data_IF_338257524298
#
_entry.id   IF_338257524298
#
_cell.length_a   1.000
_cell.length_b   1.000
_cell.length_c   1.000
_cell.angle_alpha   90.00
_cell.angle_beta   90.00
_cell.angle_gamma   90.00
#
_symmetry.space_group_name_H-M   'P 1'
#
loop_
_entity.id
_entity.type
_entity.pdbx_description
1 polymer ?
#
# COMPACT_ATOMS: atom_id res chain seq x y z
N UNK A 1 53.37 -26.11 17.86
CA UNK A 1 52.15 -26.93 18.02
C UNK A 1 51.17 -26.22 18.44
N UNK A 2 51.44 -24.84 19.41
CA UNK A 2 50.25 -23.77 19.72
C UNK A 2 49.68 -22.85 18.69
N UNK A 3 50.53 -22.34 17.58
CA UNK A 3 50.00 -21.72 16.60
C UNK A 3 49.11 -22.61 14.87
N UNK A 4 49.24 -23.52 15.55
CA UNK A 4 48.74 -24.56 14.32
C UNK A 4 47.46 -24.60 15.14
N UNK A 5 47.34 -24.70 15.89
CA UNK A 5 46.17 -25.32 16.77
C UNK A 5 45.05 -24.19 17.04
N UNK A 6 45.99 -22.88 17.24
CA UNK A 6 45.03 -21.62 17.34
C UNK A 6 44.68 -20.82 15.49
N UNK A 7 45.10 -21.42 14.59
CA UNK A 7 44.76 -21.10 13.52
C UNK A 7 43.62 -22.16 12.84
N UNK A 8 43.84 -23.73 13.32
CA UNK A 8 42.81 -24.13 13.20
C UNK A 8 41.48 -24.03 13.55
N UNK A 9 41.51 -23.50 15.07
CA UNK A 9 40.76 -22.97 15.63
C UNK A 9 39.47 -21.83 15.20
N UNK A 10 40.27 -20.29 14.45
CA UNK A 10 40.20 -19.45 13.78
C UNK A 10 39.30 -20.14 12.77
N UNK A 11 40.30 -21.14 11.60
CA UNK A 11 39.43 -21.40 10.50
C UNK A 11 37.76 -22.19 10.80
N UNK A 12 38.07 -22.95 12.23
CA UNK A 12 36.50 -23.75 12.55
C UNK A 12 35.69 -22.68 12.61
N UNK A 13 35.91 -21.82 13.56
CA UNK A 13 34.97 -20.38 13.53
C UNK A 13 34.47 -20.03 12.84
N UNK A 14 35.72 -19.56 11.57
CA UNK A 14 34.85 -18.94 10.38
C UNK A 14 34.64 -19.62 9.48
N UNK A 15 34.46 -20.61 9.97
CA UNK A 15 33.56 -21.67 8.93
C UNK A 15 32.11 -21.84 9.26
N UNK A 16 32.45 -21.85 10.33
CA UNK A 16 31.12 -21.65 11.46
C UNK A 16 29.80 -20.15 11.25
N UNK A 17 30.93 -19.49 11.47
CA UNK A 17 30.04 -17.79 10.95
C UNK A 17 29.41 -17.92 9.80
N UNK A 18 30.10 -18.56 9.06
CA UNK A 18 30.31 -18.73 7.63
C UNK A 18 28.77 -19.25 7.22
N UNK A 19 28.67 -20.69 7.45
CA UNK A 19 27.55 -21.26 7.56
C UNK A 19 26.22 -20.71 7.71
N UNK A 20 26.79 -20.33 9.26
CA UNK A 20 25.38 -19.51 9.87
C UNK A 20 24.79 -18.47 8.93
N UNK A 21 25.94 -17.49 8.19
CA UNK A 21 25.18 -16.83 7.07
C UNK A 21 24.79 -17.07 6.31
N UNK A 22 25.56 -17.91 5.76
CA UNK A 22 24.92 -18.67 4.32
C UNK A 22 23.24 -19.05 4.65
N UNK A 23 22.96 -19.96 6.11
CA UNK A 23 21.66 -20.54 6.67
C UNK A 23 20.82 -19.09 7.01
N UNK A 24 21.09 -18.12 7.57
CA UNK A 24 20.03 -16.45 7.71
C UNK A 24 20.04 -15.94 6.36
N UNK A 25 20.76 -15.99 4.84
CA UNK A 25 20.66 -15.31 3.81
C UNK A 25 19.63 -16.52 3.42
N UNK A 26 19.96 -17.65 2.94
CA UNK A 26 19.05 -18.62 2.42
C UNK A 26 17.39 -18.71 3.22
N UNK A 27 17.51 -18.12 4.46
CA UNK A 27 15.96 -18.07 5.04
C UNK A 27 15.50 -16.95 5.03
N UNK A 28 15.74 -15.91 4.78
CA UNK A 28 15.72 -14.12 4.13
C UNK A 28 15.23 -14.62 2.72
N UNK A 29 15.94 -15.14 2.18
CA UNK A 29 15.85 -15.21 0.27
C UNK A 29 14.72 -15.83 0.31
N UNK A 30 14.24 -16.76 0.97
CA UNK A 30 12.88 -17.96 1.21
C UNK A 30 11.65 -17.33 1.74
N UNK A 31 11.74 -16.27 2.41
CA UNK A 31 11.11 -15.87 3.44
C UNK A 31 10.47 -14.25 2.42
N UNK A 32 11.57 -13.82 1.66
CA UNK A 32 11.38 -12.29 0.52
C UNK A 32 10.63 -13.47 -0.61
N UNK A 33 10.75 -14.46 -0.77
CA UNK A 33 10.22 -14.88 -1.88
C UNK A 33 8.99 -15.66 -2.10
N UNK A 34 8.37 -15.39 -0.96
CA UNK A 34 7.41 -16.29 -0.83
C UNK A 34 6.39 -14.75 -0.47
N UNK A 35 5.77 -14.28 -1.70
CA UNK A 35 4.38 -13.07 -1.44
C UNK A 35 3.55 -13.42 -2.71
N UNK A 36 2.45 -12.63 -1.84
CA UNK A 36 1.18 -12.78 -2.99
C UNK A 36 1.75 -11.93 -4.13
N UNK A 37 1.26 -12.91 -5.68
CA UNK A 37 1.58 -12.14 -6.59
C UNK A 37 0.09 -11.84 -7.55
N UNK A 38 0.35 -10.71 -8.16
CA UNK A 38 -0.76 -10.11 -9.40
C UNK A 38 -1.37 -11.47 -9.94
N UNK A 39 -2.52 -11.52 -9.94
CA UNK A 39 -3.34 -12.53 -10.52
C UNK A 39 -3.38 -12.14 -12.16
N UNK A 40 -2.90 -12.67 -12.90
CA UNK A 40 -3.29 -11.81 -14.32
C UNK A 40 -5.01 -11.75 -14.79
N UNK A 41 -5.38 -13.04 -14.58
CA UNK A 41 -6.67 -13.36 -14.94
C UNK A 41 -7.59 -12.21 -14.42
N UNK A 42 -7.25 -11.50 -13.02
CA UNK A 42 -8.20 -11.07 -12.44
C UNK A 42 -7.73 -9.22 -12.86
N UNK A 43 -6.79 -9.22 -13.52
CA UNK A 43 -6.06 -7.53 -13.90
C UNK A 43 -7.17 -7.72 -15.14
N UNK A 44 -6.99 -8.85 -15.89
CA UNK A 44 -7.80 -8.98 -17.52
C UNK A 44 -9.20 -8.82 -17.86
N UNK A 45 -9.71 -9.05 -16.44
CA UNK A 45 -10.94 -9.35 -16.14
C UNK A 45 -11.70 -7.41 -16.02
N UNK A 46 -10.36 -6.69 -15.58
CA UNK A 46 -11.01 -5.23 -15.10
C UNK A 46 -10.80 -4.64 -16.38
N UNK A 47 -11.55 -3.84 -16.36
CA UNK A 47 -11.50 -2.51 -17.79
C UNK A 47 -12.35 -1.10 -17.44
N UNK A 48 -11.68 -0.40 -16.94
CA UNK A 48 -11.35 1.20 -16.44
C UNK A 48 -12.73 2.10 -17.04
N UNK A 49 -13.97 2.65 -16.41
CA UNK A 49 -14.90 3.40 -17.27
C UNK A 49 -14.58 4.62 -18.56
N UNK A 50 -13.17 4.95 -18.38
CA UNK A 50 -13.02 5.44 -19.31
C UNK A 50 -11.57 5.48 -20.02
N UNK A 51 -10.88 5.80 -20.96
CA UNK A 51 -9.74 5.34 -21.23
C UNK A 51 -8.66 5.88 -20.40
N UNK A 52 -7.21 5.19 -19.75
CA UNK A 52 -6.31 5.73 -18.90
C UNK A 52 -5.16 5.31 -19.73
N UNK A 53 -3.66 6.08 -18.74
CA UNK A 53 -2.62 5.82 -19.97
C UNK A 53 -1.95 5.42 -18.68
N UNK A 54 -1.00 4.04 -18.77
CA UNK A 54 0.18 3.29 -18.02
C UNK A 54 1.29 4.37 -18.40
N UNK A 55 1.93 4.11 -17.53
CA UNK A 55 3.40 4.60 -17.54
C UNK A 55 4.84 3.57 -16.06
N UNK A 56 5.62 3.38 -16.38
CA UNK A 56 6.31 2.56 -15.52
C UNK A 56 7.15 3.01 -15.52
N UNK A 57 7.78 3.44 -14.68
CA UNK A 57 9.21 4.23 -14.11
C UNK A 57 10.50 3.21 -14.13
N UNK A 58 11.98 3.39 -13.97
CA UNK A 58 12.60 2.52 -13.88
C UNK A 58 12.94 1.36 -12.62
N UNK A 59 12.40 2.57 -11.57
CA UNK A 59 12.05 1.68 -10.14
C UNK A 59 11.30 0.80 -10.05
N UNK A 60 10.03 0.78 -11.28
CA UNK A 60 9.19 -0.13 -11.33
C UNK A 60 7.84 0.45 -10.99
N UNK A 61 7.94 1.64 -9.91
CA UNK A 61 5.85 2.67 -9.80
C UNK A 61 5.82 2.85 -11.09
N UNK A 62 4.17 1.85 -11.35
CA UNK A 62 3.52 2.34 -11.87
C UNK A 62 2.73 4.19 -12.12
N UNK A 63 2.69 4.83 -13.44
CA UNK A 63 1.89 5.80 -13.19
C UNK A 63 0.70 5.47 -13.81
N UNK A 64 -0.67 5.51 -13.51
CA UNK A 64 -2.23 5.51 -14.14
C UNK A 64 -2.52 7.55 -14.08
N UNK A 65 -2.86 7.46 -15.47
CA UNK A 65 -3.78 8.80 -15.44
C UNK A 65 -4.81 8.56 -16.33
N UNK A 66 -5.55 9.54 -16.10
CA UNK A 66 -6.62 9.71 -16.94
C UNK A 66 -6.14 10.02 -18.16
N UNK A 67 -6.66 9.38 -19.68
CA UNK A 67 -6.63 10.12 -20.89
C UNK A 67 -7.29 11.42 -21.20
N UNK A 68 -6.56 12.26 -21.97
CA UNK A 68 -7.13 13.14 -22.40
C UNK A 68 -7.61 13.94 -21.82
N UNK A 69 -7.05 14.36 -20.08
CA UNK A 69 -7.60 15.37 -19.17
C UNK A 69 -6.40 16.04 -18.13
N UNK A 70 -6.87 16.91 -17.58
CA UNK A 70 -5.91 16.97 -16.22
C UNK A 70 -6.11 16.61 -15.49
N UNK A 71 -5.44 16.05 -14.27
CA UNK A 71 -5.70 15.22 -13.26
C UNK A 71 -6.47 16.20 -12.20
N UNK A 72 -7.66 15.41 -11.80
CA UNK A 72 -8.14 16.21 -10.69
C UNK A 72 -7.39 16.55 -8.93
N UNK A 73 -6.77 15.46 -8.81
CA UNK A 73 -5.80 15.56 -7.73
C UNK A 73 -4.89 13.91 -7.94
N UNK A 74 -3.74 13.84 -7.33
CA UNK A 74 -3.30 13.01 -7.00
C UNK A 74 -3.25 11.61 -6.13
N UNK A 75 -3.01 10.83 -6.03
CA UNK A 75 -3.13 9.66 -5.24
C UNK A 75 -1.71 8.75 -5.59
N UNK A 76 -0.57 9.28 -3.70
CA UNK A 76 0.57 7.89 -4.35
C UNK A 76 -0.14 6.91 -3.39
N UNK A 77 0.12 5.14 -3.68
CA UNK A 77 -0.37 4.28 -3.03
C UNK A 77 0.60 3.56 -2.84
N UNK A 78 0.94 3.02 -1.52
CA UNK A 78 1.85 1.97 -0.83
C UNK A 78 0.87 0.40 -0.81
N UNK A 79 1.79 0.01 -1.41
CA UNK A 79 1.21 -1.95 -1.60
C UNK A 79 1.11 -2.40 0.19
N UNK A 80 0.53 -3.36 0.12
CA UNK A 80 0.82 -4.29 1.13
C UNK A 80 1.25 -4.97 1.35
N UNK A 81 2.19 -5.61 2.56
CA UNK A 81 3.43 -6.40 2.74
C UNK A 81 2.95 -8.11 2.19
N UNK A 82 4.08 -8.01 1.45
CA UNK A 82 4.74 -8.94 0.82
C UNK A 82 3.72 -9.41 -0.57
N UNK A 83 2.91 -8.07 -0.84
CA UNK A 83 1.69 -8.54 -2.02
C UNK A 83 2.46 -7.26 -3.61
N UNK A 84 2.87 -8.31 -4.76
CA UNK A 84 3.29 -7.57 -5.74
C UNK A 84 2.47 -6.00 -6.07
N UNK A 85 3.08 -5.24 -6.20
CA UNK A 85 2.49 -3.77 -6.27
C UNK A 85 1.31 -3.45 -7.17
N UNK A 86 1.92 -4.00 -8.56
CA UNK A 86 0.66 -4.73 -9.64
C UNK A 86 -0.30 -4.88 -9.20
N UNK A 87 -0.83 -5.74 -8.56
CA UNK A 87 -2.16 -6.32 -7.76
C UNK A 87 -2.98 -5.29 -7.97
N UNK A 88 -3.03 -3.88 -7.51
CA UNK A 88 -3.47 -2.89 -7.39
C UNK A 88 -4.04 -2.33 -8.47
N UNK A 89 -3.41 -2.12 -9.57
CA UNK A 89 -3.62 -1.55 -10.99
C UNK A 89 -5.02 -1.47 -10.85
N UNK A 90 -6.56 -2.74 -10.58
CA UNK A 90 -7.61 -2.24 -10.84
C UNK A 90 -8.06 -1.55 -9.99
N UNK A 91 -8.05 -1.05 -9.16
CA UNK A 91 -8.43 0.23 -7.83
C UNK A 91 -7.63 1.13 -8.79
N UNK A 92 -6.05 1.39 -8.61
CA UNK A 92 -5.39 2.54 -9.55
C UNK A 92 -6.26 3.38 -10.70
N UNK A 93 -6.80 2.34 -11.55
CA UNK A 93 -7.09 2.33 -12.92
C UNK A 93 -8.51 3.12 -13.06
N UNK A 94 -9.41 2.24 -12.05
CA UNK A 94 -11.01 3.03 -11.46
C UNK A 94 -10.87 4.23 -11.08
N UNK A 95 -9.88 5.04 -10.17
CA UNK A 95 -9.95 6.34 -10.21
C UNK A 95 -9.20 7.37 -11.04
N UNK A 96 -7.95 6.67 -11.47
CA UNK A 96 -7.98 7.39 -12.94
C UNK A 96 -8.56 7.44 -13.51
N UNK A 97 -9.66 6.18 -14.07
CA UNK A 97 -10.79 6.60 -14.78
C UNK A 97 -11.45 7.71 -14.64
N UNK A 98 -11.90 8.01 -13.32
CA UNK A 98 -12.63 9.06 -12.78
C UNK A 98 -11.60 10.82 -12.50
N UNK A 99 -10.44 10.52 -12.68
CA UNK A 99 -9.72 11.68 -13.25
C UNK A 99 -8.32 11.94 -12.29
N UNK A 100 -7.96 10.86 -11.05
CA UNK A 100 -7.29 10.79 -10.32
C UNK A 100 -5.84 10.49 -11.35
N UNK A 101 -4.54 11.32 -10.88
CA UNK A 101 -3.52 10.55 -11.16
C UNK A 101 -3.04 9.85 -9.91
N UNK A 102 -2.56 8.34 -10.13
CA UNK A 102 -2.60 7.10 -9.57
C UNK A 102 -1.01 6.91 -9.70
N UNK A 103 -0.07 7.04 -8.31
CA UNK A 103 1.32 6.32 -8.51
C UNK A 103 1.37 5.77 -7.66
N UNK A 104 1.61 4.20 -8.09
CA UNK A 104 1.85 2.94 -7.39
C UNK A 104 3.28 2.34 -7.46
N UNK A 105 3.87 2.70 -6.27
CA UNK A 105 5.26 2.78 -5.78
C UNK A 105 5.27 0.97 -5.63
N UNK A 106 6.55 0.68 -6.04
CA UNK A 106 7.28 -0.48 -5.82
C UNK A 106 8.06 -0.60 -4.69
N UNK A 107 7.87 -1.19 -4.11
CA UNK A 107 8.21 -1.50 -2.90
C UNK A 107 9.93 -2.43 -2.06
N UNK A 108 10.65 -1.99 -2.03
CA UNK A 108 12.22 -2.76 -1.73
C UNK A 108 11.57 -4.16 -1.04
N UNK A 109 11.61 -5.47 -1.80
CA UNK A 109 11.17 -6.88 -0.92
C UNK A 109 9.88 -6.87 -1.09
N UNK A 110 8.46 -5.95 -1.50
CA UNK A 110 7.39 -5.37 -1.46
C UNK A 110 7.53 -5.35 0.33
N UNK A 111 7.65 -4.06 0.76
CA UNK A 111 7.79 -4.35 2.13
C UNK A 111 7.87 -2.74 2.40
N UNK A 112 6.84 -1.75 2.35
CA UNK A 112 6.98 -0.68 2.57
C UNK A 112 7.75 0.54 3.67
N UNK A 113 7.48 -0.64 4.94
CA UNK A 113 8.60 -0.92 6.24
C UNK A 113 10.08 -0.29 6.11
N UNK A 114 10.84 -0.68 4.58
CA UNK A 114 12.11 -0.69 4.09
C UNK A 114 12.37 0.43 3.33
N UNK A 115 11.70 0.86 3.36
CA UNK A 115 11.31 2.72 2.51
C UNK A 115 10.32 3.68 2.48
N UNK A 116 9.96 3.99 4.03
CA UNK A 116 8.48 4.57 4.34
C UNK A 116 9.09 6.06 3.25
N UNK A 117 9.84 6.29 2.92
CA UNK A 117 10.29 7.77 1.86
C UNK A 117 9.76 7.57 0.43
N UNK A 118 9.38 6.72 -0.11
CA UNK A 118 9.25 6.26 -1.21
C UNK A 118 8.58 7.37 -1.86
N UNK A 119 7.56 8.00 -1.27
CA UNK A 119 7.15 9.30 -1.89
C UNK A 119 7.45 10.31 -2.42
N UNK A 120 8.97 10.70 -2.20
CA UNK A 120 9.98 11.97 -1.76
C UNK A 120 9.68 12.24 -3.27
N UNK A 121 9.78 13.59 -3.45
CA UNK A 121 9.71 13.65 -5.10
C UNK A 121 8.99 13.39 -5.78
N UNK A 122 7.52 12.82 -5.60
CA UNK A 122 6.53 12.42 -6.39
C UNK A 122 6.04 13.35 -6.77
N UNK A 123 5.59 14.70 -5.99
CA UNK A 123 4.82 15.49 -5.85
C UNK A 123 5.00 16.52 -6.88
N UNK A 124 6.56 16.70 -7.02
CA UNK A 124 7.45 18.25 -7.81
C UNK A 124 7.32 17.13 -9.47
N UNK A 125 7.09 15.89 -9.53
CA UNK A 125 7.46 15.45 -10.87
C UNK A 125 5.97 15.84 -11.44
N UNK A 126 4.95 16.29 -10.69
CA UNK A 126 3.77 16.43 -11.43
C UNK A 126 3.13 17.86 -11.23
N UNK A 127 3.48 18.56 -11.86
CA UNK A 127 3.22 19.99 -11.58
C UNK A 127 1.77 20.53 -11.87
N UNK A 128 1.36 19.97 -12.70
CA UNK A 128 -0.33 19.97 -13.18
C UNK A 128 -1.11 19.47 -11.65
N UNK A 129 -0.93 19.15 -11.17
CA UNK A 129 -1.51 18.16 -9.66
C UNK A 129 -1.08 18.88 -8.34
N UNK A 130 -2.22 19.51 -7.81
CA UNK A 130 -2.26 20.67 -6.84
C UNK A 130 -2.63 19.79 -5.55
N UNK A 131 -3.49 19.01 -5.37
CA UNK A 131 -3.77 18.39 -4.15
C UNK A 131 -3.36 16.82 -4.27
N UNK A 132 -2.61 16.68 -2.92
CA UNK A 132 -1.91 15.31 -3.19
C UNK A 132 -2.70 14.53 -2.20
N UNK A 133 -3.19 12.74 -1.92
CA UNK A 133 -3.58 11.70 -1.24
C UNK A 133 -2.25 10.90 -1.08
N UNK A 134 -2.08 10.62 0.48
CA UNK A 134 -1.66 9.05 0.55
C UNK A 134 -2.32 8.49 0.45
N UNK A 135 -2.38 7.23 0.02
CA UNK A 135 -2.96 6.13 0.70
C UNK A 135 -2.45 4.41 1.02
N UNK A 136 -2.61 3.30 1.04
CA UNK A 136 -2.08 2.14 1.01
C UNK A 136 -3.04 1.40 1.68
N UNK A 137 -2.86 -0.03 1.55
CA UNK A 137 -3.60 -1.06 1.74
C UNK A 137 -2.16 -2.14 2.71
N UNK A 138 -3.06 -2.46 4.06
CA UNK A 138 -2.25 -2.99 5.18
C UNK A 138 -1.14 -2.52 5.54
N UNK A 139 0.09 -3.21 5.67
CA UNK A 139 0.83 -2.60 6.08
C UNK A 139 2.00 -1.57 5.01
N UNK A 140 1.25 -1.05 3.96
CA UNK A 140 1.57 0.14 3.50
C UNK A 140 0.46 1.34 3.52
N UNK A 141 -0.37 1.35 3.88
CA UNK A 141 -1.11 2.04 4.64
C UNK A 141 -1.18 2.66 6.08
N UNK A 142 -0.41 1.37 7.15
CA UNK A 142 0.62 2.04 7.86
C UNK A 142 1.59 3.01 8.06
N UNK A 143 2.25 2.73 6.85
CA UNK A 143 3.89 3.18 6.50
C UNK A 143 3.19 4.43 5.72
N UNK A 144 2.27 4.83 5.13
CA UNK A 144 1.94 6.04 4.46
C UNK A 144 1.42 7.06 5.59
N UNK A 145 1.15 6.19 6.39
CA UNK A 145 0.52 6.98 7.73
C UNK A 145 1.72 7.62 8.69
N UNK A 146 2.58 7.01 7.92
CA UNK A 146 4.23 7.35 8.93
C UNK A 146 4.77 8.39 8.50
N UNK A 147 4.88 8.15 6.90
CA UNK A 147 5.53 9.06 5.84
C UNK A 147 4.61 10.46 6.19
N UNK A 148 3.00 10.57 6.49
CA UNK A 148 2.62 11.71 6.20
C UNK A 148 2.66 12.32 8.02
N UNK A 149 3.52 12.01 9.18
CA UNK A 149 3.53 12.68 9.75
C UNK A 149 4.66 13.39 10.32
N UNK A 150 5.53 13.71 8.54
CA UNK A 150 6.53 15.04 8.81
C UNK A 150 5.64 15.06 7.47
N UNK A 151 4.75 15.41 6.80
CA UNK A 151 4.28 15.74 5.64
C UNK A 151 2.95 15.87 5.53
N UNK A 152 2.41 16.13 6.76
CA UNK A 152 1.20 17.04 6.52
C UNK A 152 0.69 18.63 5.86
N UNK A 153 1.97 19.18 5.86
CA UNK A 153 1.54 20.44 4.90
C UNK A 153 1.18 20.01 3.34
N UNK A 154 2.02 18.66 2.77
CA UNK A 154 1.85 18.97 1.39
C UNK A 154 1.36 17.98 1.31
N UNK A 155 0.37 17.25 1.96
CA UNK A 155 -0.64 16.06 1.37
C UNK A 155 -2.11 16.52 1.75
N UNK A 156 -3.30 17.00 1.16
CA UNK A 156 -4.67 16.90 1.68
C UNK A 156 -5.06 15.76 2.44
N UNK A 157 -4.93 14.98 2.40
CA UNK A 157 -5.76 13.50 2.74
C UNK A 157 -4.81 12.00 3.03
N UNK A 158 -5.58 11.31 3.58
CA UNK A 158 -4.84 9.54 3.68
C UNK A 158 -6.14 9.20 3.58
N UNK A 159 -5.81 7.62 2.77
CA UNK A 159 -6.44 6.24 2.26
C UNK A 159 -5.99 5.51 2.72
N UNK A 160 -6.47 4.42 3.94
CA UNK A 160 -6.05 3.75 4.58
C UNK A 160 -7.18 2.48 4.24
N UNK A 161 -6.54 1.59 3.62
CA UNK A 161 -7.25 0.11 3.50
C UNK A 161 -6.73 -0.79 4.19
N UNK A 162 -7.69 -1.62 4.91
CA UNK A 162 -7.37 -2.24 5.97
C UNK A 162 -6.66 -2.44 6.92
N UNK A 163 -5.85 -1.21 6.94
CA UNK A 163 -5.22 -0.47 7.66
C UNK A 163 -5.40 0.50 9.17
N UNK A 164 -4.97 0.68 9.82
CA UNK A 164 -4.66 1.97 10.73
C UNK A 164 -2.82 2.75 11.08
N UNK A 165 -3.25 3.69 11.51
CA UNK A 165 -1.93 4.33 11.90
C UNK A 165 -1.31 4.33 13.39
N UNK A 166 -0.19 3.56 13.32
CA UNK A 166 0.49 3.80 14.44
C UNK A 166 0.60 5.49 14.92
N UNK A 167 1.15 6.06 13.81
CA UNK A 167 1.28 7.72 13.66
C UNK A 167 0.34 8.25 14.75
N UNK A 168 1.00 9.56 14.97
CA UNK A 168 -0.48 10.61 15.75
C UNK A 168 -0.64 11.50 14.60
N UNK A 169 -1.96 11.37 13.91
CA UNK A 169 -2.19 12.59 13.31
C UNK A 169 -3.47 12.95 13.72
N UNK A 170 -4.00 13.47 14.64
CA UNK A 170 -5.18 13.45 15.11
C UNK A 170 -5.08 15.23 15.33
N UNK A 171 -4.17 16.00 15.15
CA UNK A 171 -4.41 17.12 15.01
C UNK A 171 -3.70 17.67 13.43
N UNK A 172 -3.82 17.09 12.61
CA UNK A 172 -2.95 17.20 11.34
C UNK A 172 -3.52 17.72 10.47
N UNK A 173 -4.97 18.38 10.51
CA UNK A 173 -5.92 18.63 9.31
C UNK A 173 -5.96 17.91 8.32
N UNK A 174 -5.91 16.69 8.10
CA UNK A 174 -5.84 15.72 6.70
C UNK A 174 -6.82 15.23 6.87
N UNK A 175 -7.85 15.12 5.61
CA UNK A 175 -8.51 14.42 5.51
C UNK A 175 -8.74 12.83 5.70
N UNK A 176 -9.54 12.06 6.23
CA UNK A 176 -8.63 10.61 6.49
C UNK A 176 -10.19 9.88 6.25
N UNK A 177 -9.80 8.77 5.16
CA UNK A 177 -10.61 7.63 4.92
C UNK A 177 -10.48 6.18 5.33
N UNK A 178 -10.85 5.71 6.43
CA UNK A 178 -10.31 4.15 6.65
C UNK A 178 -11.30 3.55 5.91
N UNK A 179 -11.19 2.64 5.15
CA UNK A 179 -12.04 1.67 4.71
C UNK A 179 -11.60 0.18 5.44
N UNK A 180 -12.51 -0.80 5.39
CA UNK A 180 -12.60 -2.16 5.52
C UNK A 180 -13.47 -3.60 5.10
N UNK A 181 -13.04 -4.23 5.21
CA UNK A 181 -14.19 -4.95 4.71
C UNK A 181 -14.83 -5.78 6.20
N UNK A 182 -16.14 -5.98 6.64
CA UNK A 182 -16.67 -6.96 7.35
C UNK A 182 -16.23 -7.67 7.29
N UNK A 183 -15.88 -9.26 6.92
CA UNK A 183 -15.17 -10.59 7.13
C UNK A 183 -13.43 -9.98 6.43
N UNK A 184 -13.07 -9.18 7.01
CA UNK A 184 -11.61 -9.47 7.02
C UNK A 184 -11.05 -9.53 8.21
N UNK A 185 -10.51 -10.82 8.18
CA UNK A 185 -9.91 -11.47 8.96
C UNK A 185 -8.39 -11.54 9.75
N UNK A 186 -7.53 -10.33 8.62
CA UNK A 186 -6.16 -9.49 9.01
C UNK A 186 -6.00 -8.42 9.49
N UNK A 187 -6.77 -7.56 9.47
CA UNK A 187 -6.87 -6.80 9.82
C UNK A 187 -7.02 -6.99 11.94
N UNK A 188 -5.94 -6.40 12.45
CA UNK A 188 -5.91 -6.69 13.83
C UNK A 188 -6.90 -5.35 14.56
N UNK A 189 -8.18 -5.79 14.58
CA UNK A 189 -9.18 -5.30 15.31
C UNK A 189 -9.17 -4.41 16.69
N UNK A 190 -8.71 -5.29 17.21
CA UNK A 190 -8.11 -4.34 18.97
C UNK A 190 -6.95 -3.00 18.37
N UNK A 191 -6.34 -3.40 17.82
CA UNK A 191 -4.96 -2.37 17.31
C UNK A 191 -5.79 -1.55 16.09
N UNK A 192 -6.38 -1.73 15.45
CA UNK A 192 -7.26 -0.91 14.96
C UNK A 192 -8.11 0.73 15.97
N UNK A 193 -8.77 -0.21 16.90
CA UNK A 193 -9.58 0.27 17.78
C UNK A 193 -8.47 1.04 19.10
N UNK A 194 -7.11 0.54 19.30
CA UNK A 194 -6.67 1.19 19.81
C UNK A 194 -6.35 2.42 19.28
N UNK A 195 -5.48 2.32 18.32
CA UNK A 195 -5.11 3.68 17.20
C UNK A 195 -6.02 4.74 16.64
N UNK A 196 -7.20 4.13 16.34
CA UNK A 196 -8.08 4.98 15.82
C UNK A 196 -8.13 6.45 16.48
N UNK A 197 -7.72 7.15 17.92
CA UNK A 197 -7.48 8.25 18.26
C UNK A 197 -6.44 8.62 17.54
N UNK A 198 -5.56 8.11 17.00
CA UNK A 198 -4.42 8.90 15.81
C UNK A 198 -4.79 9.33 14.82
N UNK A 199 -6.51 9.28 14.60
CA UNK A 199 -6.50 10.01 13.33
C UNK A 199 -7.44 11.63 13.56
N UNK A 200 -7.48 11.88 12.73
CA UNK A 200 -8.52 13.75 12.64
C UNK A 200 -9.67 12.99 13.40
N UNK A 201 -10.61 13.91 14.26
CA UNK A 201 -11.52 13.74 14.58
C UNK A 201 -13.09 13.98 13.99
N UNK A 202 -13.11 14.32 12.09
CA UNK A 202 -13.56 14.12 11.05
C UNK A 202 -13.41 12.77 10.38
N UNK A 203 -12.62 11.98 10.48
CA UNK A 203 -12.27 11.22 9.68
C UNK A 203 -13.03 9.91 9.43
N UNK A 204 -13.46 9.97 7.92
CA UNK A 204 -14.36 9.08 7.71
C UNK A 204 -14.46 7.64 7.54
N UNK A 205 -15.14 6.48 8.15
CA UNK A 205 -14.81 5.09 8.14
C UNK A 205 -15.92 5.06 7.40
N UNK A 206 -15.72 3.55 6.60
CA UNK A 206 -16.47 2.75 5.07
C UNK A 206 -15.79 1.26 5.25
N UNK A 207 -17.39 0.72 5.83
CA UNK A 207 -17.08 -0.85 5.93
C UNK A 207 -17.38 -1.35 4.71
N UNK A 208 -17.09 -2.36 4.27
CA UNK A 208 -17.45 -3.12 2.68
C UNK A 208 -18.19 -4.33 3.58
N UNK A 209 -19.85 -4.25 3.70
CA UNK A 209 -20.11 -5.47 4.09
C UNK A 209 -19.94 -6.41 3.22
N UNK A 210 -19.35 -7.64 3.29
CA UNK A 210 -18.93 -9.27 2.87
C UNK A 210 -17.82 -8.78 1.94
N UNK A 211 -16.99 -7.59 2.64
CA UNK A 211 -15.16 -7.63 1.95
C UNK A 211 -14.59 -8.47 2.41
N UNK A 212 -13.21 -8.39 2.53
CA UNK A 212 -12.41 -8.94 3.11
C UNK A 212 -11.33 -8.32 2.92
N UNK A 213 -9.57 -8.71 3.56
CA UNK A 213 -8.87 -8.14 3.11
C UNK A 213 -7.96 -8.25 1.90
N UNK A 214 -8.13 -9.34 1.20
CA UNK A 214 -6.83 -9.65 0.57
C UNK A 214 -7.68 -8.62 -1.03
N UNK A 215 -8.97 -8.60 -0.62
CA UNK A 215 -9.69 -8.13 -2.69
C UNK A 215 -9.83 -6.41 -2.39
N UNK A 216 -8.64 -6.42 -1.62
CA UNK A 216 -8.25 -4.87 -1.86
C UNK A 216 -7.33 -4.37 -3.05
N UNK A 217 -6.57 -5.58 -3.42
CA UNK A 217 -5.83 -5.80 -4.47
C UNK A 217 -6.43 -7.31 -5.36
N UNK A 218 -5.80 -7.34 -6.68
CA UNK A 218 -6.18 -8.64 -7.28
C UNK A 218 -4.71 -9.43 -7.13
N UNK A 219 -4.61 -10.62 -6.08
CA UNK A 219 -3.77 -11.63 -5.47
C UNK A 219 -4.55 -12.12 -5.49
N UNK A 220 -5.91 -12.77 -5.37
CA UNK A 220 -6.81 -13.90 -4.93
C UNK A 220 -6.50 -13.96 -3.08
N UNK A 221 -6.94 -15.32 -2.80
CA UNK A 221 -7.00 -15.54 -1.41
C UNK A 221 -5.77 -15.10 -0.53
N UNK A 222 -5.62 -14.67 0.59
CA UNK A 222 -4.79 -14.79 1.61
C UNK A 222 -4.65 -15.52 2.98
N UNK A 223 -3.62 -15.84 3.67
CA UNK A 223 -4.01 -17.13 4.55
C UNK A 223 -4.55 -16.13 5.84
N UNK A 224 -5.42 -16.87 6.36
CA UNK A 224 -5.78 -15.74 7.70
C UNK A 224 -6.63 -15.07 7.54
N UNK A 225 -6.85 -14.58 5.96
CA UNK A 225 -8.48 -13.91 6.04
C UNK A 225 -9.97 -14.51 5.75
N UNK A 226 -10.74 -13.71 6.02
CA UNK A 226 -11.94 -13.68 6.09
C UNK A 226 -12.59 -14.47 4.53
N UNK A 227 -13.49 -15.23 4.90
CA UNK A 227 -14.43 -15.52 3.37
C UNK A 227 -15.36 -14.64 2.86
N UNK A 228 -14.47 -13.74 1.75
CA UNK A 228 -15.38 -12.55 1.23
C UNK A 228 -17.08 -13.11 1.11
N UNK A 229 -18.03 -12.26 0.93
CA UNK A 229 -19.24 -12.78 -0.23
C UNK A 229 -19.57 -11.69 -1.11
N UNK A 230 -18.63 -10.44 -0.73
CA UNK A 230 -18.77 -10.07 -2.29
C UNK A 230 -17.57 -10.21 -3.55
N UNK A 231 -17.75 -10.15 -4.74
CA UNK A 231 -16.63 -10.41 -5.38
C UNK A 231 -15.43 -9.46 -5.30
N UNK A 232 -14.35 -9.68 -5.86
CA UNK A 232 -12.84 -8.60 -5.71
C UNK A 232 -13.42 -7.45 -6.68
N UNK A 233 -13.97 -7.86 -8.08
CA UNK A 233 -14.69 -6.65 -8.74
C UNK A 233 -15.35 -5.47 -8.01
N UNK A 234 -16.48 -5.90 -7.03
CA UNK A 234 -17.30 -5.65 -6.64
C UNK A 234 -16.53 -4.79 -5.31
N UNK A 235 -15.97 -5.48 -4.78
CA UNK A 235 -14.96 -4.89 -3.49
C UNK A 235 -14.37 -3.71 -4.12
N UNK A 236 -13.36 -3.40 -5.08
CA UNK A 236 -12.56 -2.43 -5.68
C UNK A 236 -13.65 -1.22 -6.04
N UNK A 237 -14.54 -1.67 -6.70
CA UNK A 237 -16.00 -0.46 -7.30
C UNK A 237 -16.21 0.26 -6.03
N UNK A 238 -16.54 -0.53 -4.96
CA UNK A 238 -17.59 0.39 -3.52
C UNK A 238 -15.79 1.05 -2.90
N UNK A 239 -14.76 0.53 -3.35
CA UNK A 239 -13.17 1.40 -2.46
C UNK A 239 -13.27 2.32 -3.43
N UNK A 240 -13.46 2.31 -4.67
CA UNK A 240 -13.27 3.34 -5.49
C UNK A 240 -14.19 4.53 -5.11
N UNK A 241 -15.45 3.78 -5.01
CA UNK A 241 -16.50 5.04 -4.59
C UNK A 241 -16.22 5.64 -3.35
N UNK A 242 -15.91 5.05 -2.67
CA UNK A 242 -15.68 5.92 -0.76
C UNK A 242 -14.32 6.81 -1.10
N UNK A 243 -13.37 6.48 -1.91
CA UNK A 243 -12.32 7.27 -1.99
C UNK A 243 -12.88 8.39 -2.80
N UNK A 244 -13.38 8.64 -3.82
CA UNK A 244 -13.87 9.59 -4.59
C UNK A 244 -14.69 10.48 -4.18
N UNK A 245 -15.44 9.49 -3.17
CA UNK A 245 -16.46 10.41 -2.31
C UNK A 245 -15.91 11.52 -1.18
N UNK A 246 -14.71 11.26 -0.66
CA UNK A 246 -13.87 12.04 -0.29
C UNK A 246 -13.16 12.65 -0.47
N UNK A 247 -13.04 12.83 -1.96
CA UNK A 247 -12.18 13.57 -2.84
C UNK A 247 -13.35 14.78 -3.10
N UNK A 248 -14.39 14.53 -3.46
CA UNK A 248 -15.16 15.70 -3.55
C UNK A 248 -15.62 16.24 -2.15
N UNK A 249 -15.69 15.82 -0.97
CA UNK A 249 -16.26 16.52 0.37
C UNK A 249 -15.12 17.58 0.51
N UNK A 250 -13.72 17.33 0.13
CA UNK A 250 -12.58 17.70 0.14
C UNK A 250 -12.13 19.12 -0.70
N UNK A 251 -13.38 19.01 -1.68
CA UNK A 251 -13.47 20.19 -2.78
C UNK A 251 -13.89 21.43 -2.67
N UNK A 252 -15.06 20.75 -1.71
CA UNK A 252 -16.19 21.74 -1.03
C UNK A 252 -15.87 22.76 -0.09
N UNK A 253 -14.61 22.44 0.80
CA UNK A 253 -14.56 23.43 1.81
C UNK A 253 -12.95 23.90 1.57
#
# INVERSE_FOLDING_TARGET
MKLLARKKKLWITLAAVLTVVIALTAVCALYLGDYYRADAEALEAFSPATPVTREEWEDGTVVIRPEGRDPIAGLIFYPGGKVEHTAYTPLMEALASEGILCVLVEMPFRLAVLDVNAADGIPEAFHEVERWYMGGHSLGGSMAASYLASHTEDFDGLILLGSYSTADLSESGLSVLSVYGSEDGVLNRDKYAEYKPNLPEGFTETVIEGGNHAYFGAYGEQEGDGTATVTPAEQVRQTAEAILSMLEVSHEN
#
